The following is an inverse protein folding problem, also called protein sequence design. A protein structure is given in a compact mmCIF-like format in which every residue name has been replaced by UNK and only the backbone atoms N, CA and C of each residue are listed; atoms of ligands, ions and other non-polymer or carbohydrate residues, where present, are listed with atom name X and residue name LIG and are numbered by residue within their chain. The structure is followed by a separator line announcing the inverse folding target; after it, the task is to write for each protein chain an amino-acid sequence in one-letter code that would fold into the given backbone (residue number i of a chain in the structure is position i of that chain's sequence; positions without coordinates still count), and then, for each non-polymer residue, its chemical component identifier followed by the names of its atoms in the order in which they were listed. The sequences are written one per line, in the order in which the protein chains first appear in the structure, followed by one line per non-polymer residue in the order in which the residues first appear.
data_IF_249248485822
#
_entry.id   IF_249248485822
#
_cell.length_a   1.000
_cell.length_b   1.000
_cell.length_c   1.000
_cell.angle_alpha   90.00
_cell.angle_beta   90.00
_cell.angle_gamma   90.00
#
_symmetry.space_group_name_H-M   'P 1'
#
loop_
_entity.id
_entity.type
_entity.pdbx_description
1 polymer ?
#
# COMPACT_ATOMS: atom_id res chain seq x y z
N UNK A 1 35.38 -4.48 -30.80
CA UNK A 1 34.84 -4.50 -29.35
C UNK A 1 33.48 -4.48 -30.36
N UNK A 2 32.36 -5.30 -30.30
CA UNK A 2 30.66 -5.24 -30.58
C UNK A 2 30.15 -3.71 -30.12
N UNK A 3 29.17 -3.69 -30.68
CA UNK A 3 28.32 -2.80 -29.95
C UNK A 3 28.02 -2.78 -28.78
N UNK A 4 27.45 -4.11 -28.12
CA UNK A 4 27.08 -4.44 -26.74
C UNK A 4 28.43 -3.99 -25.40
N UNK A 5 29.34 -4.73 -26.61
CA UNK A 5 30.86 -4.29 -25.64
C UNK A 5 30.99 -2.63 -25.19
N UNK A 6 31.12 -2.22 -26.35
CA UNK A 6 31.54 -0.87 -26.28
C UNK A 6 30.14 -0.10 -24.91
N UNK A 7 28.85 -0.37 -24.95
CA UNK A 7 27.91 -0.32 -24.60
C UNK A 7 27.73 -0.43 -22.73
N UNK A 8 28.23 -1.97 -22.60
CA UNK A 8 29.04 -1.98 -20.97
C UNK A 8 29.64 -1.74 -20.74
N UNK A 9 30.91 -1.18 -21.80
CA UNK A 9 32.23 -0.60 -21.00
C UNK A 9 31.84 0.63 -20.49
N UNK A 10 30.92 1.41 -21.33
CA UNK A 10 30.82 2.97 -21.15
C UNK A 10 29.47 2.72 -19.62
N UNK A 11 28.55 1.69 -19.67
CA UNK A 11 27.76 1.63 -18.19
C UNK A 11 28.77 1.73 -17.25
N UNK A 12 29.81 0.58 -17.13
CA UNK A 12 30.82 0.76 -15.74
C UNK A 12 31.45 1.86 -16.05
N UNK A 13 32.01 2.74 -16.58
CA UNK A 13 32.60 3.78 -16.63
C UNK A 13 31.69 5.38 -16.09
N UNK A 14 30.86 4.80 -16.55
CA UNK A 14 29.32 6.24 -15.69
C UNK A 14 29.06 5.25 -14.44
N UNK A 15 29.03 4.24 -14.08
CA UNK A 15 28.44 4.20 -13.00
C UNK A 15 29.56 3.48 -11.35
N UNK A 16 30.63 3.17 -12.04
CA UNK A 16 31.65 3.01 -11.29
C UNK A 16 31.00 1.70 -10.18
N UNK A 17 32.19 1.44 -9.44
CA UNK A 17 31.70 0.27 -8.14
C UNK A 17 30.81 0.83 -7.08
N UNK A 18 29.99 1.97 -7.37
CA UNK A 18 28.73 2.54 -6.64
C UNK A 18 27.61 0.84 -6.51
N UNK A 19 27.05 0.67 -5.46
CA UNK A 19 26.43 -0.36 -5.32
C UNK A 19 25.08 0.06 -5.83
N UNK A 20 24.63 -0.70 -7.16
CA UNK A 20 23.57 -0.49 -7.73
C UNK A 20 22.01 -0.85 -6.37
N UNK A 21 21.59 -0.14 -6.35
CA UNK A 21 20.43 -0.88 -5.21
C UNK A 21 19.26 -1.29 -5.72
N UNK A 22 19.10 -2.45 -5.84
CA UNK A 22 18.41 -3.56 -6.52
C UNK A 22 17.13 -3.81 -5.84
N UNK A 23 17.06 -2.62 -4.98
CA UNK A 23 15.34 -2.97 -4.49
C UNK A 23 14.92 -2.24 -5.82
N UNK A 24 14.17 -2.70 -6.59
CA UNK A 24 13.27 -2.54 -7.61
C UNK A 24 11.75 -2.90 -6.62
N UNK A 25 11.15 -1.58 -6.43
CA UNK A 25 9.59 -2.08 -5.42
C UNK A 25 9.34 -1.09 -4.35
N UNK A 26 8.17 -0.53 -4.19
CA UNK A 26 7.80 0.72 -2.93
C UNK A 26 7.70 -0.50 -2.02
N UNK A 27 8.19 -1.67 -1.99
CA UNK A 27 7.53 -2.76 -0.98
C UNK A 27 6.41 -2.91 -0.54
N UNK A 28 5.32 -2.01 -0.74
CA UNK A 28 3.56 -2.50 -0.90
C UNK A 28 3.38 -3.61 -1.68
N UNK A 29 4.12 -4.44 -2.64
CA UNK A 29 3.11 -5.25 -3.85
C UNK A 29 2.94 -6.43 -3.20
N UNK A 30 3.29 -6.18 -1.83
CA UNK A 30 3.01 -7.27 -0.84
C UNK A 30 2.00 -7.52 -0.40
N UNK A 31 1.12 -6.49 -0.79
CA UNK A 31 -0.25 -6.27 -0.34
C UNK A 31 -1.21 -6.20 -1.49
N UNK A 32 -0.73 -6.80 -2.82
CA UNK A 32 -1.84 -6.90 -4.33
C UNK A 32 -2.33 -7.70 -4.08
N UNK A 33 -3.99 -7.88 -4.21
CA UNK A 33 -4.85 -9.21 -3.70
C UNK A 33 -5.23 -9.50 -2.50
N UNK A 34 -4.49 -8.50 -1.33
CA UNK A 34 -4.84 -8.45 0.06
C UNK A 34 -6.08 -7.20 0.60
N UNK A 35 -6.72 -7.81 1.61
CA UNK A 35 -7.44 -6.73 2.41
C UNK A 35 -6.36 -6.03 3.38
N UNK A 36 -6.29 -4.72 3.51
CA UNK A 36 -5.82 -4.05 4.04
C UNK A 36 -6.56 -2.98 5.36
N UNK A 37 -6.13 -2.63 6.55
CA UNK A 37 -5.95 -1.69 6.95
C UNK A 37 -4.74 -0.54 6.65
N UNK A 38 -5.25 0.77 6.18
CA UNK A 38 -4.07 1.55 6.43
C UNK A 38 -4.36 2.52 7.48
N UNK A 39 -3.51 3.29 8.15
CA UNK A 39 -3.21 4.70 8.61
C UNK A 39 -2.77 5.85 7.73
N UNK A 40 -3.24 6.91 7.60
CA UNK A 40 -3.01 7.79 7.22
C UNK A 40 -2.41 8.92 8.11
N UNK A 41 -1.64 10.11 8.14
CA UNK A 41 -1.75 11.02 9.15
C UNK A 41 -3.41 11.14 10.07
N UNK A 42 -4.35 11.29 9.18
CA UNK A 42 -6.09 12.17 9.32
C UNK A 42 -6.81 10.65 9.35
N UNK A 43 -6.55 10.03 8.12
CA UNK A 43 -7.60 9.04 7.71
C UNK A 43 -7.21 7.88 8.07
N UNK A 44 -8.10 7.02 8.76
CA UNK A 44 -7.73 5.09 8.44
C UNK A 44 -9.13 4.79 7.58
N UNK A 45 -7.96 3.96 6.91
CA UNK A 45 -8.66 3.28 5.30
C UNK A 45 -8.98 1.70 5.57
N UNK A 46 -9.93 0.84 5.19
CA UNK A 46 -9.94 -0.49 4.69
C UNK A 46 -10.16 -0.29 3.33
N UNK A 47 -9.92 -1.38 2.86
CA UNK A 47 -10.15 -1.86 1.50
C UNK A 47 -9.38 -3.04 0.68
N UNK A 48 -9.72 -3.21 0.09
CA UNK A 48 -8.86 -4.64 -0.73
C UNK A 48 -8.04 -4.15 -2.34
N UNK A 49 -6.71 -4.49 -1.67
CA UNK A 49 -5.63 -3.86 -2.93
C UNK A 49 -5.72 -4.24 -4.21
N UNK A 50 -6.04 -3.61 -5.22
CA UNK A 50 -5.86 -3.86 -6.69
C UNK A 50 -4.82 -3.50 -7.33
N UNK A 51 -4.17 -2.57 -6.97
CA UNK A 51 -2.89 -1.67 -7.83
C UNK A 51 -1.95 -1.38 -6.91
N UNK A 52 -0.71 -1.71 -7.21
CA UNK A 52 0.43 -0.73 -6.58
C UNK A 52 0.86 -0.22 -7.63
N UNK A 53 1.28 0.96 -7.56
CA UNK A 53 1.86 1.97 -8.44
C UNK A 53 3.20 2.36 -7.91
N UNK A 54 4.73 3.15 -8.36
CA UNK A 54 5.37 3.79 -7.53
C UNK A 54 5.13 4.68 -6.77
N UNK A 55 4.04 5.50 -6.54
CA UNK A 55 3.33 6.58 -5.34
C UNK A 55 2.52 6.18 -5.21
N UNK A 56 1.85 5.20 -5.30
CA UNK A 56 0.73 4.96 -4.83
C UNK A 56 0.00 3.73 -4.52
N UNK A 57 -1.11 3.30 -3.82
CA UNK A 57 -2.13 2.61 -4.32
C UNK A 57 -3.51 2.70 -4.52
N UNK A 58 -4.27 1.07 -5.28
CA UNK A 58 -5.49 1.32 -5.14
C UNK A 58 -6.33 0.36 -4.69
N UNK A 59 -7.30 0.78 -4.03
CA UNK A 59 -8.13 -0.43 -3.45
C UNK A 59 -9.79 -0.19 -3.66
N UNK A 60 -10.16 -1.02 -3.93
CA UNK A 60 -11.86 -1.42 -4.07
C UNK A 60 -12.48 -1.77 -2.57
N UNK A 61 -13.89 -1.50 -2.90
CA UNK A 61 -14.52 -1.81 -1.54
C UNK A 61 -13.83 -1.29 -0.17
N UNK A 62 -13.60 -0.30 -0.49
CA UNK A 62 -12.60 0.32 0.60
C UNK A 62 -13.69 1.86 1.44
N UNK A 63 -13.58 1.64 2.76
CA UNK A 63 -14.26 2.04 3.90
C UNK A 63 -13.41 3.78 4.38
N UNK A 64 -13.63 4.82 4.53
CA UNK A 64 -13.65 5.32 5.61
C UNK A 64 -13.52 4.91 6.82
N UNK A 65 -12.72 4.33 7.83
CA UNK A 65 -12.66 4.36 9.30
C UNK A 65 -12.74 5.65 10.54
N UNK A 66 -14.04 6.62 10.50
CA UNK A 66 -13.77 7.67 11.18
C UNK A 66 -13.68 7.51 12.34
N UNK A 67 -14.09 6.23 13.23
CA UNK A 67 -13.82 5.13 14.39
C UNK A 67 -13.71 4.29 14.61
N UNK A 68 -12.34 3.93 14.95
CA UNK A 68 -11.70 2.96 15.09
C UNK A 68 -11.56 2.01 16.24
N UNK A 69 -12.46 2.82 17.06
CA UNK A 69 -12.38 2.39 18.94
C UNK A 69 -11.06 1.84 19.44
N UNK A 70 -11.70 0.44 19.82
CA UNK A 70 -10.04 -0.06 20.59
C UNK A 70 -9.47 -0.60 19.39
N UNK A 71 -8.49 0.15 18.63
CA UNK A 71 -7.75 -0.85 17.19
C UNK A 71 -7.34 -2.26 17.88
N UNK A 72 -6.77 -2.60 18.91
CA UNK A 72 -6.37 -3.89 19.29
C UNK A 72 -7.53 -4.98 19.01
N UNK A 73 -8.72 -4.27 19.39
CA UNK A 73 -9.72 -5.34 19.59
C UNK A 73 -10.65 -5.08 18.23
N UNK A 74 -10.48 -3.83 17.40
CA UNK A 74 -11.19 -3.83 16.37
C UNK A 74 -10.69 -4.51 15.05
N UNK A 75 -9.34 -4.95 15.11
CA UNK A 75 -8.46 -5.40 14.01
C UNK A 75 -8.51 -7.25 14.49
N UNK A 76 -9.24 -7.57 15.81
CA UNK A 76 -9.77 -9.09 16.21
C UNK A 76 -10.98 -9.35 15.45
N UNK A 77 -11.76 -8.07 15.69
CA UNK A 77 -13.40 -8.28 16.05
C UNK A 77 -14.18 -6.67 15.18
N UNK A 78 -14.30 -7.35 13.77
CA UNK A 78 -14.70 -6.25 13.15
C UNK A 78 -15.96 -5.52 13.74
N UNK A 79 -16.93 -5.81 14.43
CA UNK A 79 -18.02 -5.48 15.19
C UNK A 79 -17.66 -3.90 16.08
N UNK A 80 -16.77 -4.14 16.29
CA UNK A 80 -16.04 -3.00 17.38
C UNK A 80 -15.55 -1.67 16.54
N UNK A 81 -15.44 -1.65 15.52
CA UNK A 81 -15.10 -0.45 14.69
C UNK A 81 -16.61 0.30 15.30
N UNK A 82 -16.58 1.57 15.29
CA UNK A 82 -17.76 2.15 16.04
C UNK A 82 -18.13 3.53 14.60
N UNK A 83 -17.65 3.68 13.36
CA UNK A 83 -17.65 4.76 12.44
C UNK A 83 -17.28 4.43 11.09
N UNK A 84 -17.73 3.88 10.32
CA UNK A 84 -17.45 3.38 8.83
C UNK A 84 -18.39 3.78 7.70
N UNK A 85 -17.45 4.84 7.10
CA UNK A 85 -17.79 5.28 5.40
C UNK A 85 -17.34 4.48 4.29
N UNK A 86 -18.31 3.96 3.83
CA UNK A 86 -17.92 3.08 2.16
C UNK A 86 -17.97 4.19 1.64
N UNK A 87 -16.76 3.44 0.46
CA UNK A 87 -16.74 4.74 -0.87
C UNK A 87 -17.58 3.77 -1.39
N UNK A 88 -18.10 4.66 -2.46
CA UNK A 88 -18.73 4.31 -3.90
C UNK A 88 -17.96 4.43 -4.96
N UNK A 89 -16.93 4.11 -5.04
CA UNK A 89 -15.61 3.61 -6.10
C UNK A 89 -14.50 3.51 -5.63
N UNK A 90 -13.33 2.59 -6.03
CA UNK A 90 -12.39 2.57 -5.86
C UNK A 90 -11.65 3.96 -5.73
N UNK A 91 -10.53 3.87 -4.42
CA UNK A 91 -10.03 4.93 -4.23
C UNK A 91 -8.39 4.88 -4.14
N UNK A 92 -7.70 5.57 -4.44
CA UNK A 92 -5.99 5.69 -4.69
C UNK A 92 -5.69 6.35 -3.61
N UNK A 93 -4.94 5.89 -2.40
CA UNK A 93 -3.70 6.43 -1.38
C UNK A 93 -2.66 6.44 -1.70
N UNK A 94 -1.82 7.49 -1.48
CA UNK A 94 -0.44 8.07 -1.55
C UNK A 94 0.20 7.21 -0.43
N UNK A 95 1.21 7.46 -1.11
CA UNK A 95 2.28 6.09 -0.55
C UNK A 95 3.08 6.92 0.53
N UNK A 96 2.94 7.95 0.07
CA UNK A 96 4.04 9.13 1.36
C UNK A 96 2.88 9.83 2.16
N UNK A 97 1.39 9.68 2.33
CA UNK A 97 0.83 9.82 3.48
C UNK A 97 0.34 8.50 4.73
N UNK A 98 0.89 7.59 4.29
CA UNK A 98 1.11 6.17 4.72
C UNK A 98 1.77 5.91 6.45
N UNK A 99 1.20 5.98 7.11
CA UNK A 99 2.18 5.76 8.25
C UNK A 99 2.73 4.19 8.62
N UNK A 100 1.29 3.58 8.73
CA UNK A 100 1.24 1.96 8.51
C UNK A 100 0.16 1.15 7.83
N UNK A 101 0.90 0.16 7.35
CA UNK A 101 -0.51 -0.93 6.64
C UNK A 101 -0.20 -2.58 7.67
N UNK A 102 -1.76 -2.85 7.88
CA UNK A 102 -1.52 -4.13 8.18
C UNK A 102 -2.57 -4.86 7.31
N UNK A 103 -2.05 -6.53 6.64
CA UNK A 103 -3.37 -7.33 6.33
C UNK A 103 -4.35 -7.31 7.32
N UNK A 104 -5.66 -7.45 6.62
CA UNK A 104 -6.78 -8.29 7.69
C UNK A 104 -7.11 -9.26 7.06
N UNK A 105 -7.86 -10.28 7.54
CA UNK A 105 -8.63 -11.46 7.12
C UNK A 105 -9.59 -11.13 6.41
N UNK A 106 -10.67 -10.29 7.16
CA UNK A 106 -12.19 -9.94 7.00
C UNK A 106 -12.41 -8.73 6.66
N UNK A 107 -12.65 -7.94 5.38
CA UNK A 107 -12.97 -6.74 5.19
C UNK A 107 -13.67 -5.87 6.16
N UNK A 108 -13.10 -4.59 6.22
CA UNK A 108 -14.59 -4.09 6.82
C UNK A 108 -14.85 -2.64 6.11
N UNK A 109 -16.32 -2.50 5.65
CA UNK A 109 -17.09 -1.89 4.33
C UNK A 109 -18.17 -1.34 5.39
N UNK A 110 -18.83 -1.51 6.62
CA UNK A 110 -19.91 -1.33 7.14
C UNK A 110 -20.14 -1.35 8.47
N UNK A 111 -20.44 -1.16 9.53
CA UNK A 111 -21.01 -1.15 10.76
C UNK A 111 -22.11 -2.56 10.66
N UNK A 112 -22.46 -2.99 11.51
CA UNK A 112 -23.83 -3.74 11.63
C UNK A 112 -24.58 -3.52 12.36
#
# INVERSE_FOLDING_TARGET
MNKEDVLLKMMEMLLGDKPISTQTGTGYERYLGKNVFIRTVTHHYTGHVTEVATMSLTMQDAAWIADDGRLNESLKDPEKFEEVEPYVNPITVSLYSILEVTEISKLITEVK
#
